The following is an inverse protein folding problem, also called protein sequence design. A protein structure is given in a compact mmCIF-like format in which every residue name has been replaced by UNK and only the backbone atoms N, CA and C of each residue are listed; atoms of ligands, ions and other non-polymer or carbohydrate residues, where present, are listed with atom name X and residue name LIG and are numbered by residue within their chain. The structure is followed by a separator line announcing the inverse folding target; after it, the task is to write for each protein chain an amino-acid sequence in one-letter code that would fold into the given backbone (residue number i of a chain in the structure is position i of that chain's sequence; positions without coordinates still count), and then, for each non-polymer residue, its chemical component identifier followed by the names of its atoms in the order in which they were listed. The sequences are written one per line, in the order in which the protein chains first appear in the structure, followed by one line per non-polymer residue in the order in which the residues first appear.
data_IF_392927691994
#
_entry.id   IF_392927691994
#
_cell.length_a   1.000
_cell.length_b   1.000
_cell.length_c   1.000
_cell.angle_alpha   90.00
_cell.angle_beta   90.00
_cell.angle_gamma   90.00
#
_symmetry.space_group_name_H-M   'P 1'
#
loop_
_entity.id
_entity.type
_entity.pdbx_description
1 polymer ?
#
# COMPACT_ATOMS: atom_id res chain seq x y z
N UNK A 1 1.82 -10.01 20.12
CA UNK A 1 1.39 -10.70 18.98
C UNK A 1 1.25 -10.07 17.92
N UNK A 2 1.75 -10.02 16.21
CA UNK A 2 1.66 -9.04 15.39
C UNK A 2 0.90 -10.49 14.18
N UNK A 3 0.05 -9.35 13.38
CA UNK A 3 -0.72 -10.25 12.20
C UNK A 3 -0.73 -9.05 11.10
N UNK A 4 -1.26 -9.94 10.22
CA UNK A 4 -1.50 -9.10 8.72
C UNK A 4 -3.26 -8.83 9.00
N UNK A 5 -3.79 -7.50 8.26
CA UNK A 5 -5.25 -7.32 8.26
C UNK A 5 -5.31 -6.71 6.70
N UNK A 6 -5.70 -6.82 6.10
CA UNK A 6 -6.36 -6.48 4.78
C UNK A 6 -7.88 -6.18 4.70
N UNK A 7 -8.22 -5.39 3.77
CA UNK A 7 -9.68 -4.99 3.64
C UNK A 7 -10.66 -5.96 3.07
N UNK A 8 -10.08 -6.89 2.81
CA UNK A 8 -10.68 -8.36 2.78
C UNK A 8 -10.98 -8.93 3.88
N UNK A 9 -10.88 -8.53 5.14
CA UNK A 9 -10.72 -9.37 6.11
C UNK A 9 -12.15 -8.84 7.42
N UNK A 10 -12.31 -9.43 8.16
CA UNK A 10 -13.66 -9.30 9.30
C UNK A 10 -13.46 -7.89 9.78
N UNK A 11 -14.21 -6.83 8.72
CA UNK A 11 -13.88 -5.34 9.35
C UNK A 11 -14.39 -4.47 10.60
N UNK A 12 -15.62 -5.56 11.10
CA UNK A 12 -16.41 -5.06 12.44
C UNK A 12 -15.35 -4.98 13.51
N UNK A 13 -14.27 -5.41 13.42
CA UNK A 13 -13.29 -5.71 14.89
C UNK A 13 -12.39 -4.50 15.05
N UNK A 14 -12.17 -3.70 13.18
CA UNK A 14 -11.23 -2.39 13.15
C UNK A 14 -11.78 -1.22 14.30
N UNK A 15 -12.43 -0.88 15.28
CA UNK A 15 -12.97 -0.45 16.37
C UNK A 15 -11.99 -0.99 17.01
N UNK A 16 -12.06 -2.33 17.60
CA UNK A 16 -11.30 -2.16 18.63
C UNK A 16 -10.01 -2.19 18.63
N UNK A 17 -9.44 -1.96 17.08
CA UNK A 17 -7.75 -1.75 17.10
C UNK A 17 -7.96 -0.51 17.40
N UNK A 18 -8.08 0.36 16.53
CA UNK A 18 -8.16 2.05 16.97
C UNK A 18 -8.48 2.48 18.30
N UNK A 19 -9.66 1.33 19.49
CA UNK A 19 -9.29 2.28 20.80
C UNK A 19 -8.47 1.47 21.48
N UNK A 20 -7.70 0.67 20.98
CA UNK A 20 -6.40 0.21 21.85
C UNK A 20 -5.18 0.99 21.86
N UNK A 21 -4.90 1.60 22.85
CA UNK A 21 -3.94 2.64 22.83
C UNK A 21 -2.30 1.83 22.92
N UNK A 22 -2.54 0.51 23.22
CA UNK A 22 -1.32 -0.77 23.18
C UNK A 22 -1.37 -1.16 21.59
N UNK A 23 -2.01 -0.76 20.57
CA UNK A 23 -1.84 -1.00 19.09
C UNK A 23 -0.50 -0.21 18.61
N UNK A 24 -0.09 -1.13 17.61
CA UNK A 24 0.53 0.06 16.56
C UNK A 24 0.57 -0.93 15.68
N UNK A 25 -0.30 0.08 14.55
CA UNK A 25 -1.10 -0.01 12.93
C UNK A 25 -0.27 -0.03 11.66
N UNK A 26 0.56 -0.62 10.91
CA UNK A 26 0.90 0.05 9.90
C UNK A 26 0.58 -0.01 8.91
N UNK A 27 0.04 0.47 7.82
CA UNK A 27 -0.53 0.55 6.67
C UNK A 27 0.20 1.13 5.25
N UNK A 28 0.21 0.17 4.41
CA UNK A 28 0.54 0.34 3.36
C UNK A 28 -0.18 0.80 2.04
N UNK A 29 -1.19 2.07 2.55
CA UNK A 29 -2.49 2.22 1.67
C UNK A 29 -2.06 1.96 0.04
N UNK A 30 -3.48 1.20 -0.69
CA UNK A 30 -3.49 0.69 -1.88
C UNK A 30 -2.78 -0.28 -2.27
N UNK A 31 -2.51 -1.08 -1.38
CA UNK A 31 -1.62 -2.95 -1.29
C UNK A 31 -2.57 -3.62 -1.65
N UNK A 32 -3.68 -3.74 -1.62
CA UNK A 32 -4.92 -4.71 -1.74
C UNK A 32 -5.07 -4.76 -3.25
N UNK A 33 -4.41 -3.43 -4.28
CA UNK A 33 -4.50 -3.30 -5.96
C UNK A 33 -3.67 -4.52 -6.51
N UNK A 34 -2.32 -5.08 -5.33
CA UNK A 34 -1.37 -5.44 -5.84
C UNK A 34 -1.64 -7.36 -6.13
N UNK A 35 -2.68 -7.71 -5.45
CA UNK A 35 -3.55 -9.27 -5.67
C UNK A 35 -3.99 -9.11 -6.74
N UNK A 36 -5.06 -7.91 -7.03
CA UNK A 36 -6.13 -8.00 -8.08
C UNK A 36 -5.12 -8.13 -9.18
N UNK A 37 -3.99 -7.46 -9.00
CA UNK A 37 -3.40 -6.97 -10.55
C UNK A 37 -2.82 -8.03 -10.88
N UNK A 38 -2.63 -8.94 -9.66
CA UNK A 38 -1.72 -10.31 -10.10
C UNK A 38 -2.11 -11.07 -10.43
N UNK A 39 -4.02 -11.50 -10.30
CA UNK A 39 -4.96 -12.03 -10.43
C UNK A 39 -5.07 -12.77 -11.92
N UNK A 40 -4.65 -11.44 -12.76
CA UNK A 40 -4.20 -11.45 -14.12
C UNK A 40 -5.98 -11.51 -14.97
N UNK A 41 -6.59 -10.94 -14.18
CA UNK A 41 -8.55 -10.74 -14.20
C UNK A 41 -8.82 -9.80 -15.58
N UNK A 42 -9.51 -9.57 -16.44
CA UNK A 42 -10.23 -8.08 -16.96
C UNK A 42 -9.80 -7.50 -15.84
N UNK A 43 -9.77 -6.01 -16.51
CA UNK A 43 -9.99 -4.77 -15.56
C UNK A 43 -11.53 -4.50 -15.46
N UNK A 44 -11.76 -4.99 -16.52
CA UNK A 44 -13.67 -5.01 -16.16
C UNK A 44 -14.65 -6.16 -14.94
N UNK A 45 -13.95 -6.75 -14.73
CA UNK A 45 -14.29 -7.56 -14.06
C UNK A 45 -13.88 -7.25 -12.82
N UNK A 46 -12.75 -7.12 -12.40
CA UNK A 46 -11.81 -6.52 -11.00
C UNK A 46 -12.14 -5.18 -10.51
N UNK A 47 -12.73 -4.37 -11.52
CA UNK A 47 -13.34 -3.02 -11.47
C UNK A 47 -14.32 -2.74 -9.71
N UNK A 48 -15.18 -3.52 -9.76
CA UNK A 48 -16.06 -3.68 -8.71
C UNK A 48 -15.63 -4.39 -6.92
N UNK A 49 -14.84 -5.05 -7.23
CA UNK A 49 -13.80 -5.27 -6.12
C UNK A 49 -12.84 -4.59 -5.75
N UNK A 50 -11.84 -4.04 -6.70
CA UNK A 50 -11.09 -3.10 -6.80
C UNK A 50 -11.87 -1.41 -6.01
N UNK A 51 -12.91 -1.14 -6.38
CA UNK A 51 -13.89 -0.07 -5.76
C UNK A 51 -13.90 -0.61 -4.34
N UNK A 52 -14.36 -1.15 -4.03
CA UNK A 52 -14.90 -1.97 -2.46
C UNK A 52 -13.72 -1.66 -1.79
N UNK A 53 -12.94 -2.64 -2.01
CA UNK A 53 -11.38 -2.76 -1.20
C UNK A 53 -10.95 -1.18 -0.75
N UNK A 54 -11.51 -0.33 -1.81
CA UNK A 54 -10.71 0.95 -1.80
C UNK A 54 -11.58 1.55 -0.45
N UNK A 55 -12.91 1.63 -0.49
CA UNK A 55 -13.78 2.13 0.25
C UNK A 55 -13.37 1.53 1.98
N UNK A 56 -13.45 -0.22 1.65
CA UNK A 56 -12.63 -0.31 3.16
C UNK A 56 -11.65 0.10 3.46
N UNK A 57 -10.62 0.13 3.24
CA UNK A 57 -9.41 0.54 3.34
C UNK A 57 -9.11 2.27 3.52
N UNK A 58 -10.15 3.24 3.11
CA UNK A 58 -10.14 4.20 2.83
C UNK A 58 -10.98 4.78 4.21
N UNK A 59 -12.37 4.02 4.94
CA UNK A 59 -12.86 3.76 5.92
C UNK A 59 -12.41 3.47 7.07
N UNK A 60 -11.06 2.56 6.78
CA UNK A 60 -10.47 2.52 7.81
C UNK A 60 -9.05 3.42 8.49
N UNK A 61 -8.68 3.69 7.01
CA UNK A 61 -7.74 5.07 7.41
C UNK A 61 -8.37 6.03 8.21
N UNK A 62 -9.83 6.57 7.69
CA UNK A 62 -10.38 7.23 8.05
C UNK A 62 -10.56 7.40 9.98
N UNK A 63 -11.10 6.03 10.37
CA UNK A 63 -11.32 5.54 11.83
C UNK A 63 -10.25 5.87 12.57
N UNK A 64 -8.61 5.79 12.00
CA UNK A 64 -7.23 6.08 12.09
C UNK A 64 -7.11 7.34 12.75
N UNK A 65 -7.10 7.97 11.68
CA UNK A 65 -7.29 9.49 11.54
C UNK A 65 -8.24 10.47 12.69
N UNK A 66 -9.14 9.69 13.00
CA UNK A 66 -10.21 10.08 14.31
C UNK A 66 -9.05 10.89 15.35
N UNK A 67 -9.49 11.89 15.95
CA UNK A 67 -9.35 12.43 17.19
C UNK A 67 -8.99 11.60 18.17
N UNK A 68 -10.35 10.65 18.40
CA UNK A 68 -10.43 9.57 19.57
C UNK A 68 -9.30 8.41 19.41
N UNK A 69 -9.04 8.05 18.30
CA UNK A 69 -8.16 7.13 17.68
C UNK A 69 -7.00 7.11 18.96
N UNK A 70 -7.27 5.95 19.29
CA UNK A 70 -5.53 5.68 20.78
C UNK A 70 -4.90 4.71 20.07
N UNK A 71 -4.68 3.91 19.30
CA UNK A 71 -3.25 3.41 18.15
C UNK A 71 -3.11 3.94 18.01
N UNK A 72 -1.72 3.57 17.73
CA UNK A 72 -0.47 4.92 17.02
C UNK A 72 -0.32 3.88 15.20
N UNK A 73 -0.90 5.37 14.42
CA UNK A 73 -1.00 4.46 12.95
C UNK A 73 0.48 5.18 12.65
N UNK A 74 1.43 4.39 11.93
CA UNK A 74 1.54 4.66 10.23
C UNK A 74 0.86 4.42 9.29
N UNK A 75 1.15 5.41 8.21
CA UNK A 75 0.27 5.09 6.92
C UNK A 75 1.25 5.47 5.87
N UNK A 76 1.73 4.86 4.55
CA UNK A 76 2.72 5.25 3.78
C UNK A 76 1.48 4.97 2.22
N UNK A 77 1.28 5.53 1.06
CA UNK A 77 0.83 5.33 0.07
C UNK A 77 1.76 4.01 -0.38
N UNK A 78 1.29 3.46 -0.95
CA UNK A 78 1.94 2.21 -1.93
C UNK A 78 3.34 2.98 -2.76
N UNK A 79 2.62 4.17 -3.56
CA UNK A 79 3.94 4.85 -4.02
C UNK A 79 5.07 5.25 -3.23
N UNK A 80 4.52 5.61 -1.90
CA UNK A 80 5.99 6.45 -1.20
C UNK A 80 6.51 5.11 -0.86
N UNK A 81 6.02 4.03 -0.51
CA UNK A 81 6.93 2.70 -0.07
C UNK A 81 7.93 2.12 -0.92
N UNK A 82 7.52 2.18 -1.81
CA UNK A 82 8.33 1.56 -3.79
C UNK A 82 9.28 2.57 -3.82
N UNK A 83 9.24 3.81 -3.04
CA UNK A 83 10.42 4.22 -3.80
C UNK A 83 11.47 4.23 -3.06
N UNK A 84 11.19 4.21 -1.03
CA UNK A 84 11.86 3.81 -0.28
C UNK A 84 11.64 2.51 0.67
N UNK A 85 11.57 1.21 0.36
CA UNK A 85 11.28 0.60 1.24
C UNK A 85 12.09 0.01 2.10
N UNK A 86 13.16 0.14 2.06
CA UNK A 86 13.83 0.28 3.45
C UNK A 86 13.88 1.10 4.39
N UNK A 87 13.04 2.39 4.43
CA UNK A 87 13.19 3.72 5.40
C UNK A 87 11.73 3.01 5.85
N UNK A 88 10.54 2.31 5.12
CA UNK A 88 9.29 2.19 5.70
C UNK A 88 9.34 0.82 6.43
N UNK A 89 10.20 -0.30 6.02
CA UNK A 89 10.63 -1.14 6.67
C UNK A 89 11.29 -0.97 8.20
N UNK A 90 12.33 -0.12 7.84
CA UNK A 90 13.42 0.14 9.32
C UNK A 90 11.91 0.72 10.30
N UNK A 91 11.14 2.35 9.61
CA UNK A 91 10.20 2.42 10.78
C UNK A 91 9.31 1.44 11.52
N UNK A 92 9.29 0.54 10.79
CA UNK A 92 7.95 -0.50 11.21
C UNK A 92 8.89 -1.43 12.45
N UNK A 93 10.28 -1.72 12.13
CA UNK A 93 11.36 -2.68 13.20
C UNK A 93 11.45 -1.84 14.63
N UNK A 94 11.64 -0.70 14.20
CA UNK A 94 11.65 0.20 15.35
C UNK A 94 10.64 0.28 16.12
N UNK A 95 9.95 0.77 15.74
CA UNK A 95 8.56 0.95 16.88
C UNK A 95 7.67 0.01 17.03
N UNK A 96 8.30 -1.88 16.31
CA UNK A 96 8.21 -2.94 16.89
C UNK A 96 8.76 -3.33 17.87
N UNK A 97 9.79 -2.73 17.97
CA UNK A 97 10.92 -3.11 19.10
C UNK A 97 12.14 -1.81 19.47
N UNK A 98 11.28 -1.18 20.52
CA UNK A 98 12.69 0.05 20.38
C UNK A 98 13.37 0.02 21.15
N UNK A 99 13.64 -1.00 21.87
CA UNK A 99 14.61 -1.47 23.30
C UNK A 99 15.92 -2.31 22.32
N UNK A 100 15.84 -2.48 21.21
CA UNK A 100 17.30 -2.99 20.30
C UNK A 100 17.47 -2.39 19.57
N UNK A 101 18.50 -1.88 19.55
CA UNK A 101 18.68 -1.19 17.65
C UNK A 101 19.28 -2.65 16.95
N UNK A 102 17.83 -2.76 16.19
CA UNK A 102 18.20 -3.89 14.60
C UNK A 102 18.47 -3.11 13.87
N UNK A 103 19.84 -3.55 12.89
CA UNK A 103 20.26 -3.33 12.02
C UNK A 103 19.58 -4.38 11.06
N UNK A 104 18.26 -3.97 10.32
CA UNK A 104 18.43 -4.79 9.49
C UNK A 104 19.30 -5.32 8.34
N UNK A 105 20.06 -6.12 8.14
CA UNK A 105 21.01 -6.95 7.48
C UNK A 105 20.45 -7.05 6.33
N UNK A 106 19.25 -7.55 5.83
CA UNK A 106 18.96 -7.43 4.46
C UNK A 106 17.19 -7.38 4.10
N UNK A 107 16.88 -6.76 2.95
CA UNK A 107 15.73 -6.82 2.85
C UNK A 107 14.91 -7.61 1.97
N UNK A 108 13.85 -7.73 2.33
CA UNK A 108 12.78 -8.76 2.04
C UNK A 108 12.63 -8.57 0.87
N UNK A 109 12.66 -9.89 0.15
CA UNK A 109 12.29 -9.51 -1.60
C UNK A 109 11.25 -9.07 -1.76
N UNK A 110 11.25 -7.90 -3.00
CA UNK A 110 9.79 -6.93 -3.03
C UNK A 110 9.40 -7.94 -4.37
N UNK A 111 8.15 -7.85 -4.56
CA UNK A 111 7.16 -8.08 -5.63
C UNK A 111 7.65 -7.17 -6.71
N UNK A 112 8.13 -7.87 -7.94
CA UNK A 112 8.12 -7.20 -8.92
C UNK A 112 6.83 -6.48 -9.52
N UNK A 113 6.70 -5.07 -9.49
CA UNK A 113 5.54 -4.61 -9.75
C UNK A 113 5.57 -3.49 -11.43
N UNK A 114 6.61 -4.13 -11.85
CA UNK A 114 6.78 -3.62 -13.46
C UNK A 114 5.74 -3.83 -14.16
N UNK A 115 4.71 -3.07 -14.94
CA UNK A 115 3.19 -3.04 -15.28
C UNK A 115 2.67 -2.65 -14.32
N UNK A 116 2.34 -2.66 -13.05
CA UNK A 116 1.24 -2.00 -12.19
C UNK A 116 0.61 -0.79 -12.17
N UNK A 117 1.89 0.00 -12.77
CA UNK A 117 1.42 1.52 -12.98
C UNK A 117 -0.09 1.72 -14.73
N UNK A 118 0.32 0.67 -15.60
CA UNK A 118 -0.46 0.68 -16.48
C UNK A 118 -1.68 0.08 -16.02
N UNK A 119 -1.61 -1.12 -15.30
CA UNK A 119 -3.16 -1.54 -14.51
C UNK A 119 -3.68 -0.40 -13.85
N UNK A 120 -3.20 0.72 -12.63
CA UNK A 120 -3.93 1.76 -12.60
C UNK A 120 -4.29 2.22 -13.60
N UNK A 121 -3.92 2.79 -14.64
CA UNK A 121 -4.21 3.77 -15.63
C UNK A 121 -5.47 3.29 -15.98
N UNK A 122 -5.67 1.49 -16.18
CA UNK A 122 -6.77 1.31 -17.32
C UNK A 122 -7.67 0.93 -15.90
N UNK A 123 -7.59 1.10 -14.81
CA UNK A 123 -8.73 1.02 -13.66
C UNK A 123 -9.28 2.68 -13.98
N UNK A 124 -8.51 3.55 -14.05
CA UNK A 124 -8.62 5.24 -14.20
C UNK A 124 -9.74 5.45 -15.45
N UNK A 125 -9.01 4.45 -16.57
CA UNK A 125 -10.08 4.78 -17.86
C UNK A 125 -11.12 3.75 -17.73
N UNK A 126 -11.70 2.85 -17.09
CA UNK A 126 -12.58 2.31 -16.86
C UNK A 126 -13.56 3.57 -16.23
N UNK A 127 -13.81 4.02 -15.30
CA UNK A 127 -14.25 5.10 -14.33
C UNK A 127 -14.12 5.04 -12.84
N UNK A 128 -13.00 4.30 -12.20
CA UNK A 128 -12.42 4.30 -11.08
C UNK A 128 -11.59 4.30 -10.94
N UNK A 129 -11.21 5.06 -9.66
CA UNK A 129 -10.20 6.52 -9.48
C UNK A 129 -9.58 5.75 -8.08
N UNK A 130 -8.46 5.28 -8.28
CA UNK A 130 -7.44 4.56 -7.23
C UNK A 130 -6.63 5.81 -6.44
N UNK A 131 -7.16 6.18 -5.56
CA UNK A 131 -6.92 7.14 -4.94
C UNK A 131 -5.78 7.37 -3.68
N UNK A 132 -5.77 5.81 -3.32
CA UNK A 132 -4.93 5.14 -2.06
C UNK A 132 -3.97 4.82 -2.15
N UNK A 133 -3.40 4.88 -3.73
CA UNK A 133 -1.97 4.27 -3.71
C UNK A 133 -0.95 5.24 -4.43
N UNK A 134 -1.41 6.28 -3.90
CA UNK A 134 -0.75 7.64 -4.12
C UNK A 134 -0.68 7.97 -5.81
N UNK A 135 0.87 8.99 -5.80
CA UNK A 135 1.04 9.38 -7.19
C UNK A 135 2.08 7.82 -7.96
N UNK A 136 1.50 6.79 -8.22
CA UNK A 136 2.27 5.97 -8.60
C UNK A 136 2.67 5.86 -10.04
N UNK A 137 4.07 5.87 -10.08
CA UNK A 137 4.27 6.39 -11.32
C UNK A 137 3.89 5.29 -12.48
N UNK A 138 3.47 5.83 -13.60
CA UNK A 138 3.00 5.01 -14.91
C UNK A 138 4.09 4.28 -15.90
N UNK A 139 5.34 4.46 -15.34
CA UNK A 139 6.41 3.31 -15.95
C UNK A 139 6.92 2.97 -14.79
N UNK A 140 6.66 2.59 -13.67
CA UNK A 140 7.49 1.70 -12.78
C UNK A 140 8.43 0.32 -13.22
N UNK A 141 9.59 0.31 -12.77
CA UNK A 141 10.14 -0.64 -13.49
C UNK A 141 10.47 -0.97 -14.76
N UNK A 142 10.28 0.07 -16.09
CA UNK A 142 10.11 0.07 -16.96
C UNK A 142 11.89 0.64 -17.09
N UNK A 143 12.95 0.07 -17.83
CA UNK A 143 14.23 0.88 -18.23
C UNK A 143 13.47 1.85 -19.34
N UNK A 144 13.91 3.26 -18.83
CA UNK A 144 13.88 4.18 -19.71
C UNK A 144 14.87 4.09 -21.25
N UNK A 145 14.07 3.78 -21.90
CA UNK A 145 14.73 3.94 -23.07
C UNK A 145 15.44 5.18 -23.67
N UNK A 146 16.94 4.73 -23.33
CA UNK A 146 17.66 6.02 -23.46
C UNK A 146 17.98 7.02 -24.64
N UNK A 147 16.52 7.71 -24.27
CA UNK A 147 16.99 9.38 -25.47
C UNK A 147 17.67 9.97 -25.87
N UNK A 148 18.98 9.19 -25.70
CA UNK A 148 20.14 10.14 -26.64
C UNK A 148 21.18 9.43 -27.35
N UNK A 149 20.23 9.42 -28.69
CA UNK A 149 21.10 8.92 -29.09
C UNK A 149 20.53 9.41 -31.17
N UNK A 150 19.98 10.35 -31.05
CA UNK A 150 19.71 11.29 -32.12
C UNK A 150 19.32 12.43 -31.96
N UNK A 151 20.32 13.16 -32.11
CA UNK A 151 20.94 14.43 -32.44
C UNK A 151 21.91 14.37 -33.46
N UNK A 152 21.78 14.18 -34.97
CA UNK A 152 22.41 14.14 -35.99
C UNK A 152 23.75 15.03 -35.76
#
# INVERSE_FOLDING_TARGET
QCFQFGPEDAQPVTEAFVADPKASIFIISGAFAVPIWRSGLPVAEVRAEAARLQKIEADFIALLQRPDARARSRIWSLADFVENPAEGLHQVVDDLNPRAPHRMTELPRMVDLTGFGAFLQELRNQGMQPVLMGEFPANFGTPEADVKSRRR
#
